data_IF_329086857385
#
_entry.id   IF_329086857385
#
_cell.length_a   1.000
_cell.length_b   1.000
_cell.length_c   1.000
_cell.angle_alpha   90.00
_cell.angle_beta   90.00
_cell.angle_gamma   90.00
#
_symmetry.space_group_name_H-M   'P 1'
#
loop_
_entity.id
_entity.type
_entity.pdbx_description
1 polymer ?
#
# COMPACT_ATOMS: atom_id res chain seq x y z
N UNK A 1 7.93 -16.51 0.58
CA UNK A 1 6.98 -16.33 -0.07
C UNK A 1 6.84 -15.43 -1.23
N UNK A 2 5.62 -15.86 -2.35
CA UNK A 2 5.34 -15.68 -3.39
C UNK A 2 4.73 -14.55 -3.91
N UNK A 3 5.14 -13.32 -4.33
CA UNK A 3 4.23 -11.31 -4.40
C UNK A 3 3.11 -12.24 -4.97
N UNK A 4 1.87 -11.81 -4.64
CA UNK A 4 0.29 -11.80 -4.75
C UNK A 4 0.09 -10.77 -5.40
N UNK A 5 -0.65 -10.70 -6.68
CA UNK A 5 -1.37 -9.51 -7.29
C UNK A 5 -2.57 -9.44 -6.39
N UNK A 6 -3.29 -10.19 -6.31
CA UNK A 6 -4.60 -10.08 -5.37
C UNK A 6 -5.90 -9.44 -6.67
N UNK A 7 -5.72 -9.63 -7.64
CA UNK A 7 -6.25 -9.40 -8.74
C UNK A 7 -6.31 -7.54 -8.64
N UNK A 8 -5.75 -7.25 -8.00
CA UNK A 8 -5.52 -5.39 -7.91
C UNK A 8 -3.95 -5.12 -8.99
N UNK A 9 -3.78 -3.89 -8.85
CA UNK A 9 -2.81 -3.08 -9.65
C UNK A 9 -1.90 -2.67 -7.98
N UNK A 10 -0.70 -3.32 -9.07
CA UNK A 10 0.69 -3.33 -8.17
C UNK A 10 1.83 -2.17 -9.11
N UNK A 11 2.78 -1.63 -7.97
CA UNK A 11 3.27 -0.66 -8.58
C UNK A 11 4.83 -1.96 -8.10
N UNK A 12 4.75 -2.93 -7.42
CA UNK A 12 6.01 -3.91 -7.91
C UNK A 12 5.49 -4.61 -9.14
N UNK A 13 6.35 -5.35 -10.05
CA UNK A 13 6.14 -5.90 -10.77
C UNK A 13 6.79 -7.29 -10.64
N UNK A 14 6.64 -8.35 -11.30
CA UNK A 14 7.85 -9.47 -10.87
C UNK A 14 8.82 -9.42 -11.83
N UNK A 15 10.11 -9.71 -11.85
CA UNK A 15 10.44 -10.67 -10.13
C UNK A 15 10.87 -9.71 -9.18
N UNK A 16 10.60 -8.23 -8.99
CA UNK A 16 10.73 -7.21 -7.88
C UNK A 16 10.35 -7.51 -6.93
N UNK A 17 8.45 -7.52 -7.01
CA UNK A 17 8.22 -7.86 -6.12
C UNK A 17 8.30 -9.52 -5.17
N UNK A 18 8.76 -10.56 -5.77
CA UNK A 18 9.58 -11.63 -4.86
C UNK A 18 10.78 -11.29 -4.84
N UNK A 19 11.99 -10.38 -4.93
CA UNK A 19 12.76 -9.92 -4.56
C UNK A 19 12.72 -9.10 -3.00
N UNK A 20 12.06 -8.32 -3.45
CA UNK A 20 11.63 -7.68 -2.41
C UNK A 20 10.75 -8.76 -0.76
N UNK A 21 9.75 -9.41 -0.95
CA UNK A 21 9.86 -9.96 -0.06
C UNK A 21 10.59 -10.90 0.43
N UNK A 22 11.61 -11.67 -0.44
CA UNK A 22 12.48 -12.05 0.17
C UNK A 22 13.69 -11.49 1.01
N UNK A 23 13.65 -10.48 0.99
CA UNK A 23 14.29 -9.41 1.16
C UNK A 23 13.78 -9.19 3.14
N UNK A 24 12.34 -8.75 2.64
CA UNK A 24 11.49 -8.76 4.03
C UNK A 24 11.21 -9.87 5.00
N UNK A 25 12.34 -11.35 4.44
CA UNK A 25 11.66 -12.37 4.86
C UNK A 25 13.04 -12.41 5.98
N UNK A 26 14.25 -12.15 4.85
CA UNK A 26 15.38 -12.48 5.41
C UNK A 26 15.61 -11.20 6.92
N UNK A 27 15.28 -9.98 7.15
CA UNK A 27 15.35 -9.19 7.59
C UNK A 27 14.46 -9.62 8.82
N UNK A 28 13.60 -9.86 8.87
CA UNK A 28 12.44 -10.23 9.89
C UNK A 28 11.80 -9.23 10.67
N UNK A 29 11.69 -7.87 9.82
CA UNK A 29 11.35 -6.77 10.92
C UNK A 29 9.76 -6.82 11.69
N UNK A 30 9.38 -7.00 12.48
CA UNK A 30 8.05 -6.81 13.22
C UNK A 30 7.36 -5.19 13.13
N UNK A 31 8.12 -4.18 12.77
CA UNK A 31 7.79 -2.72 12.80
C UNK A 31 8.05 -1.93 11.32
N UNK A 32 7.04 -2.78 10.48
CA UNK A 32 7.40 -1.94 9.16
C UNK A 32 7.10 -0.48 8.62
N UNK A 33 7.34 0.43 8.05
CA UNK A 33 6.63 1.62 7.55
C UNK A 33 7.38 1.55 6.20
N UNK A 34 5.46 1.99 5.58
CA UNK A 34 5.74 1.87 3.63
C UNK A 34 4.95 3.41 3.73
N UNK A 35 6.14 4.53 2.33
CA UNK A 35 5.63 5.42 1.85
C UNK A 35 5.49 5.43 0.84
N UNK A 36 4.18 5.28 0.07
CA UNK A 36 3.42 5.15 -1.28
C UNK A 36 3.13 3.79 -1.46
N UNK A 37 1.71 3.58 -0.74
CA UNK A 37 0.74 2.64 -0.28
C UNK A 37 0.51 2.02 -1.79
N UNK A 38 -0.05 3.19 -2.38
CA UNK A 38 -0.98 2.91 -3.43
C UNK A 38 -2.37 1.87 -3.36
N UNK A 39 -2.42 1.24 -4.58
CA UNK A 39 -3.65 0.16 -4.15
C UNK A 39 -3.84 -1.43 -3.07
N UNK A 40 -2.73 -1.22 -2.07
CA UNK A 40 -2.31 -1.80 -1.07
C UNK A 40 -1.68 -3.29 -1.12
N UNK A 41 -1.17 -3.67 -2.29
CA UNK A 41 -0.48 -5.10 -2.77
C UNK A 41 0.41 -5.80 -2.24
N UNK A 42 0.97 -4.03 -2.17
CA UNK A 42 2.79 -4.43 -1.48
C UNK A 42 2.50 -4.53 0.07
N UNK A 43 1.89 -4.15 0.69
CA UNK A 43 0.96 -3.75 1.45
C UNK A 43 0.40 -5.24 2.55
N UNK A 44 -0.25 -5.43 1.64
CA UNK A 44 -0.90 -6.65 2.06
C UNK A 44 -0.01 -7.87 2.10
N UNK A 45 0.61 -8.04 1.12
CA UNK A 45 2.41 -9.27 0.88
C UNK A 45 2.75 -9.28 1.96
N UNK A 46 3.51 -7.81 2.65
CA UNK A 46 4.29 -8.23 3.77
C UNK A 46 3.17 -8.17 4.97
N UNK A 47 2.02 -7.51 5.36
CA UNK A 47 1.09 -8.09 6.15
C UNK A 47 0.99 -9.72 6.32
N UNK A 48 1.03 -9.80 5.09
CA UNK A 48 0.69 -11.69 5.19
C UNK A 48 1.99 -12.31 5.48
N UNK A 49 2.69 -11.89 5.12
CA UNK A 49 4.47 -12.48 5.47
C UNK A 49 4.96 -12.31 7.10
N UNK A 50 4.36 -11.05 7.57
CA UNK A 50 5.15 -10.73 8.78
C UNK A 50 3.73 -11.39 9.71
N UNK A 51 2.47 -11.66 9.45
CA UNK A 51 1.65 -12.62 10.22
C UNK A 51 1.86 -14.45 10.74
N UNK A 52 2.46 -14.46 9.10
CA UNK A 52 3.22 -15.86 9.40
C UNK A 52 4.26 -15.92 10.31
N UNK A 53 5.36 -15.01 10.20
CA UNK A 53 6.38 -14.98 11.33
C UNK A 53 6.10 -14.67 12.62
N UNK A 54 5.04 -13.91 13.11
CA UNK A 54 4.71 -13.17 14.08
C UNK A 54 3.79 -13.62 14.74
N UNK A 55 2.65 -13.77 14.27
CA UNK A 55 1.34 -13.79 14.32
C UNK A 55 0.91 -12.83 14.72
N UNK A 56 0.08 -12.03 15.79
CA UNK A 56 -0.26 -10.91 15.89
C UNK A 56 0.71 -9.82 16.42
N UNK A 57 1.92 -9.99 16.58
CA UNK A 57 3.14 -9.24 16.97
C UNK A 57 3.67 -8.64 15.85
N UNK A 58 3.00 -7.87 15.30
CA UNK A 58 3.97 -6.85 14.29
C UNK A 58 2.90 -5.66 14.35
N UNK A 59 3.71 -4.79 13.82
CA UNK A 59 3.30 -3.55 13.25
C UNK A 59 3.39 -3.20 11.89
N UNK A 60 2.30 -2.45 11.14
CA UNK A 60 2.82 -2.10 10.04
C UNK A 60 1.84 -0.55 9.39
N UNK A 61 2.67 0.51 9.21
CA UNK A 61 2.48 1.82 9.32
C UNK A 61 2.60 1.99 7.75
N UNK A 62 1.20 2.54 7.15
CA UNK A 62 1.70 2.95 5.68
C UNK A 62 0.70 4.43 5.50
N UNK A 63 1.81 5.12 5.00
CA UNK A 63 1.53 6.34 4.60
C UNK A 63 1.51 6.70 2.81
N UNK A 64 0.45 7.39 2.53
CA UNK A 64 -0.24 8.33 1.04
C UNK A 64 -0.92 8.91 0.86
N UNK A 65 -1.42 9.29 -0.09
CA UNK A 65 -2.03 10.35 -0.43
C UNK A 65 -3.56 9.94 -0.58
N UNK A 66 -3.63 9.00 -1.32
CA UNK A 66 -4.73 7.66 -1.35
C UNK A 66 -5.78 8.67 -1.78
N UNK A 67 -5.32 9.03 -3.40
CA UNK A 67 -6.55 9.82 -4.53
C UNK A 67 -7.06 10.67 -3.93
N UNK A 68 -6.25 11.36 -3.04
CA UNK A 68 -6.79 12.77 -2.70
C UNK A 68 -6.66 14.15 -3.74
N UNK A 69 -7.49 14.70 -4.23
CA UNK A 69 -7.92 15.05 -5.16
C UNK A 69 -7.70 16.75 -4.79
N UNK A 70 -7.59 16.84 -3.25
CA UNK A 70 -7.26 18.49 -2.94
C UNK A 70 -6.35 18.84 -3.15
N UNK A 71 -6.29 20.29 -3.85
CA UNK A 71 -5.30 21.01 -4.54
C UNK A 71 -4.95 21.91 -3.37
N UNK A 72 -4.22 21.32 -2.01
CA UNK A 72 -4.00 22.46 -0.77
C UNK A 72 -2.68 23.00 -0.46
N UNK A 73 -1.77 22.95 -1.82
CA UNK A 73 -0.79 23.61 -2.16
C UNK A 73 0.24 22.68 -3.52
N UNK A 74 0.63 24.56 -4.11
CA UNK A 74 1.39 23.76 -5.29
C UNK A 74 2.18 22.54 -5.66
N UNK A 75 2.79 22.61 -4.40
CA UNK A 75 3.54 20.93 -4.06
C UNK A 75 3.23 19.52 -4.34
N UNK A 76 1.79 19.61 -4.11
CA UNK A 76 1.08 18.28 -4.15
C UNK A 76 0.39 18.37 -5.22
N UNK A 77 1.36 17.53 -6.28
CA UNK A 77 0.80 17.28 -7.61
C UNK A 77 0.62 15.94 -7.49
N UNK A 78 -0.62 15.30 -6.97
CA UNK A 78 -1.09 14.13 -7.16
C UNK A 78 -1.19 13.11 -8.28
N UNK A 79 -0.49 12.49 -9.07
CA UNK A 79 -0.69 11.80 -10.31
C UNK A 79 -2.53 11.60 -10.35
N UNK A 80 -2.76 12.16 -11.24
CA UNK A 80 -4.53 11.55 -11.67
C UNK A 80 -4.79 10.29 -11.98
N UNK A 81 -3.88 9.59 -11.44
CA UNK A 81 -4.13 7.87 -11.73
C UNK A 81 -5.52 7.15 -11.88
N UNK A 82 -6.63 7.85 -11.65
CA UNK A 82 -7.66 7.07 -11.31
C UNK A 82 -9.32 7.52 -11.76
N UNK A 83 -9.28 8.54 -12.60
CA UNK A 83 -10.18 8.71 -13.41
C UNK A 83 -10.27 7.97 -14.74
N UNK A 84 -9.20 7.37 -14.77
CA UNK A 84 -9.35 5.92 -15.68
C UNK A 84 -8.30 5.07 -15.41
N UNK A 85 -8.68 4.15 -14.32
CA UNK A 85 -7.49 2.81 -14.01
C UNK A 85 -7.84 1.89 -15.23
N UNK A 86 -6.40 2.56 -16.12
CA UNK A 86 -6.32 1.15 -17.52
C UNK A 86 -5.92 -0.30 -16.77
N UNK A 87 -6.25 -1.22 -17.02
CA UNK A 87 -5.47 -2.76 -16.77
C UNK A 87 -5.04 -3.34 -18.14
N UNK A 88 -3.87 -3.94 -17.92
CA UNK A 88 -3.92 -5.08 -19.41
C UNK A 88 -4.57 -6.25 -19.42
N UNK A 89 -5.92 -6.47 -18.71
CA UNK A 89 -6.15 -7.51 -18.56
C UNK A 89 -8.25 -6.68 -18.32
N UNK A 90 -9.36 -6.82 -19.77
CA UNK A 90 -10.59 -6.18 -20.03
C UNK A 90 -11.17 -6.60 -18.74
N UNK A 91 -10.89 -7.79 -18.70
CA UNK A 91 -12.18 -8.15 -17.19
C UNK A 91 -12.08 -7.54 -16.63
N UNK A 92 -10.73 -7.21 -15.73
CA UNK A 92 -10.56 -6.23 -14.51
C UNK A 92 -11.10 -4.90 -14.88
N UNK A 93 -11.07 -4.69 -16.08
CA UNK A 93 -11.20 -3.37 -16.31
C UNK A 93 -13.03 -2.97 -16.02
N UNK A 94 -13.66 -3.81 -17.18
CA UNK A 94 -15.28 -4.07 -16.66
C UNK A 94 -15.71 -4.48 -15.21
N UNK A 95 -15.00 -5.01 -14.39
CA UNK A 95 -14.81 -5.20 -13.29
C UNK A 95 -15.11 -4.16 -11.83
N UNK A 96 -13.49 -3.42 -11.92
CA UNK A 96 -13.58 -2.32 -11.08
C UNK A 96 -14.15 -1.20 -12.05
N UNK A 97 -14.55 -1.02 -13.02
CA UNK A 97 -15.05 0.33 -13.45
C UNK A 97 -16.23 0.45 -13.63
N UNK A 98 -17.03 -0.71 -13.92
CA UNK A 98 -18.56 -0.77 -14.02
C UNK A 98 -19.32 -1.62 -13.20
N UNK A 99 -18.67 -2.57 -12.39
CA UNK A 99 -19.39 -3.24 -11.49
C UNK A 99 -19.12 -2.85 -10.13
N UNK A 100 -18.17 -2.89 -10.05
CA UNK A 100 -17.30 -2.50 -8.35
C UNK A 100 -17.50 -0.72 -8.41
N UNK A 101 -17.42 -0.21 -9.04
CA UNK A 101 -17.18 1.32 -9.30
C UNK A 101 -16.55 1.52 -8.27
N UNK A 102 -14.52 1.24 -8.08
CA UNK A 102 -14.09 1.08 -6.58
C UNK A 102 -12.68 1.79 -7.03
N UNK A 103 -12.72 2.66 -6.54
CA UNK A 103 -11.46 3.26 -6.47
C UNK A 103 -10.10 3.06 -5.78
N UNK A 104 -9.51 1.80 -6.57
CA UNK A 104 -8.56 1.09 -5.72
C UNK A 104 -7.55 1.56 -4.32
N UNK A 105 -7.27 2.39 -4.90
CA UNK A 105 -6.80 3.28 -4.69
C UNK A 105 -7.00 4.83 -3.05
N UNK A 106 -8.35 4.65 -3.29
CA UNK A 106 -8.61 5.19 -2.13
C UNK A 106 -8.35 4.62 -0.35
N UNK A 107 -8.76 5.29 0.13
CA UNK A 107 -8.03 5.09 1.52
C UNK A 107 -9.72 3.93 2.21
N UNK A 108 -10.48 4.26 1.87
CA UNK A 108 -11.64 2.88 2.12
C UNK A 108 -10.94 1.79 1.35
N UNK A 109 -10.84 1.88 -0.06
CA UNK A 109 -10.87 0.71 -0.23
C UNK A 109 -9.36 -0.21 0.21
N UNK A 110 -8.24 0.87 0.33
CA UNK A 110 -7.40 0.16 1.14
C UNK A 110 -7.56 -0.41 2.44
N UNK A 111 -7.99 0.24 3.27
CA UNK A 111 -8.51 -0.58 4.95
C UNK A 111 -9.32 -1.73 4.34
N UNK A 112 -10.33 -1.40 3.60
CA UNK A 112 -11.38 -3.08 3.34
C UNK A 112 -10.38 -3.97 2.66
N UNK A 113 -9.35 -3.59 2.01
CA UNK A 113 -8.83 -4.51 1.24
C UNK A 113 -7.56 -5.55 2.31
N UNK A 114 -7.34 -4.53 3.35
CA UNK A 114 -6.25 -5.15 4.85
C UNK A 114 -6.80 -4.79 5.57
N UNK A 115 -8.36 -5.89 5.45
CA UNK A 115 -9.37 -5.65 6.88
C UNK A 115 -8.72 -6.74 8.30
N UNK A 116 -8.35 -7.87 7.52
CA UNK A 116 -7.78 -9.20 8.52
C UNK A 116 -6.96 -8.54 9.05
N UNK A 117 -6.08 -7.77 9.26
CA UNK A 117 -5.11 -6.75 9.74
C UNK A 117 -5.52 -6.12 10.68
N UNK A 118 -6.37 -4.91 10.80
CA UNK A 118 -7.11 -4.19 11.40
C UNK A 118 -6.18 -3.31 12.44
N UNK A 119 -5.95 -4.38 13.43
CA UNK A 119 -5.69 -4.47 14.68
C UNK A 119 -3.79 -4.29 14.59
N UNK A 120 -3.28 -4.90 13.20
CA UNK A 120 -1.62 -4.47 13.39
C UNK A 120 -1.19 -3.32 12.41
N UNK A 121 -2.42 -2.59 11.42
CA UNK A 121 -1.64 -1.78 10.65
C UNK A 121 -2.88 -0.16 11.17
N UNK A 122 -1.71 0.80 10.91
CA UNK A 122 -2.06 1.98 10.89
C UNK A 122 -1.87 2.46 9.41
N UNK A 123 -3.24 2.92 8.33
CA UNK A 123 -2.82 3.96 7.45
C UNK A 123 -3.05 5.11 7.83
N UNK A 124 -2.33 5.91 7.17
CA UNK A 124 -2.03 7.91 7.33
C UNK A 124 -2.28 8.18 5.82
N UNK A 125 -3.61 8.92 6.10
CA UNK A 125 -3.74 9.68 4.41
C UNK A 125 -3.08 11.09 4.96
N UNK A 126 -2.12 11.13 3.97
CA UNK A 126 -1.62 12.81 3.66
C UNK A 126 -0.12 12.76 3.06
N UNK A 127 0.62 14.17 2.28
CA UNK A 127 1.88 14.10 2.22
C UNK A 127 2.62 13.82 3.45
N UNK A 128 3.72 12.66 2.78
CA UNK A 128 4.92 12.12 3.71
C UNK A 128 5.42 13.02 4.33
N UNK A 129 6.15 14.50 3.31
CA UNK A 129 6.78 15.50 3.79
C UNK A 129 5.89 16.60 5.80
N UNK A 130 4.51 16.26 5.58
CA UNK A 130 4.11 17.04 6.52
C UNK A 130 3.77 15.80 7.36
N UNK A 131 2.75 14.64 7.01
CA UNK A 131 2.97 13.44 7.92
C UNK A 131 3.38 12.91 9.11
N UNK A 132 4.85 12.54 8.50
CA UNK A 132 5.43 12.04 9.39
C UNK A 132 6.17 12.92 10.61
N UNK A 133 6.27 13.96 10.58
CA UNK A 133 6.51 14.93 11.88
C UNK A 133 5.05 14.79 13.01
N UNK A 134 4.08 14.75 12.34
CA UNK A 134 3.21 14.44 13.90
C UNK A 134 2.66 13.09 14.33
N UNK A 135 3.32 12.02 13.11
CA UNK A 135 2.75 10.57 13.11
C UNK A 135 3.96 9.81 14.25
N UNK A 136 3.21 9.35 15.80
CA UNK A 136 4.28 8.83 16.83
C UNK A 136 4.52 7.78 16.29
N UNK A 137 5.33 7.10 15.51
CA UNK A 137 5.99 6.15 15.04
C UNK A 137 7.50 6.13 15.64
N UNK A 138 7.32 5.06 16.23
CA UNK A 138 8.69 4.42 17.38
C UNK A 138 8.56 3.58 17.14
N UNK A 139 10.19 2.79 16.93
CA UNK A 139 10.77 1.32 16.46
C UNK A 139 10.49 0.79 15.45
N UNK A 140 10.72 1.91 13.87
CA UNK A 140 10.77 1.24 12.93
C UNK A 140 11.90 -0.06 12.52
N UNK A 141 11.87 -0.96 12.34
CA UNK A 141 12.78 -2.24 11.80
C UNK A 141 13.05 -2.34 10.38
N UNK A 142 12.24 -1.81 9.35
CA UNK A 142 11.84 -1.30 7.97
C UNK A 142 11.42 -0.23 7.77
N UNK A 143 11.69 0.26 6.74
CA UNK A 143 11.18 1.14 6.09
C UNK A 143 11.39 1.06 4.79
N UNK A 144 10.48 1.40 3.64
CA UNK A 144 10.54 1.70 2.26
C UNK A 144 9.92 2.60 1.41
N UNK A 145 10.13 3.01 0.74
CA UNK A 145 9.60 4.45 0.18
C UNK A 145 9.28 3.72 -1.56
N UNK A 146 8.03 3.66 -1.94
CA UNK A 146 8.46 3.86 -3.85
C UNK A 146 7.68 4.76 -3.94
N UNK A 147 8.39 5.72 -5.12
CA UNK A 147 8.31 6.91 -5.87
C UNK A 147 7.35 6.14 -7.12
N UNK A 148 6.20 6.67 -7.61
CA UNK A 148 5.18 6.30 -8.98
C UNK A 148 5.83 7.36 -10.01
N UNK A 149 6.80 7.30 -10.50
CA UNK A 149 6.89 8.11 -12.08
C UNK A 149 6.00 7.87 -13.10
#
# INVERSE_FOLDING_TARGET
MKYNYYWRKSGLKKPYGDNFLSLVEEYKPKNVLEIGVFCGVTSRNICELLKTNFGSDFRYYGLDLFGSTKKSSVDEIEPKFLENQKFSNPLKTIYYNYIKKENLNSYDSVMDFLKKFTKNIKLVKGNSNHVLKDINISNIDFAFIKIFH
#
